data_IF_599564547700
#
_entry.id   IF_599564547700
#
_cell.length_a   1.000
_cell.length_b   1.000
_cell.length_c   1.000
_cell.angle_alpha   90.00
_cell.angle_beta   90.00
_cell.angle_gamma   90.00
#
_symmetry.space_group_name_H-M   'P 1'
#
loop_
_entity.id
_entity.type
_entity.pdbx_description
1 polymer ?
#
# COMPACT_ATOMS: atom_id res chain seq x y z
N UNK A 1 -6.23 -25.87 -18.99
CA UNK A 1 -5.59 -24.77 -20.02
C UNK A 1 -5.62 -23.13 -19.14
N UNK A 2 -4.32 -23.29 -18.97
CA UNK A 2 -4.47 -21.95 -17.97
C UNK A 2 -4.77 -20.91 -19.20
N UNK A 3 -5.68 -20.16 -19.11
CA UNK A 3 -5.75 -18.93 -19.49
C UNK A 3 -4.28 -17.99 -19.20
N UNK A 4 -3.65 -17.86 -20.45
CA UNK A 4 -2.68 -16.79 -20.42
C UNK A 4 -2.72 -15.40 -19.93
N UNK A 5 -2.76 -14.33 -19.14
CA UNK A 5 -2.93 -13.31 -19.15
C UNK A 5 -1.88 -12.44 -19.54
N UNK A 6 -1.90 -12.59 -20.78
CA UNK A 6 -0.70 -11.74 -22.30
C UNK A 6 -1.94 -9.96 -22.13
N UNK A 7 -1.99 -9.56 -20.88
CA UNK A 7 -2.39 -8.03 -21.35
C UNK A 7 -1.51 -7.02 -22.12
N UNK A 8 -1.74 -6.99 -23.80
CA UNK A 8 -0.47 -6.37 -24.64
C UNK A 8 -0.91 -4.75 -23.95
N UNK A 9 -0.31 -4.13 -22.81
CA UNK A 9 -0.35 -2.59 -22.31
C UNK A 9 -0.25 -2.15 -23.83
N UNK A 10 0.69 -1.66 -24.48
CA UNK A 10 0.55 -1.31 -26.08
C UNK A 10 -0.53 -1.42 -27.04
N UNK A 11 -1.40 -2.19 -27.08
CA UNK A 11 -2.97 -2.61 -27.67
C UNK A 11 -3.89 -1.68 -27.33
N UNK A 12 -3.86 -1.97 -25.35
CA UNK A 12 -4.71 -1.23 -24.54
C UNK A 12 -4.90 0.05 -24.92
N UNK A 13 -5.33 0.50 -24.83
CA UNK A 13 -5.58 2.49 -24.88
C UNK A 13 -6.04 2.78 -23.68
N UNK A 14 -6.54 2.47 -22.60
CA UNK A 14 -7.04 2.49 -21.15
C UNK A 14 -5.41 2.59 -20.70
N UNK A 15 -5.20 1.87 -20.57
CA UNK A 15 -3.63 1.02 -20.05
C UNK A 15 -2.76 1.82 -20.54
N UNK A 16 -2.88 2.53 -21.66
CA UNK A 16 -2.03 3.56 -22.51
C UNK A 16 -2.02 4.66 -21.53
N UNK A 17 -3.26 5.08 -21.99
CA UNK A 17 -3.86 6.16 -20.82
C UNK A 17 -3.34 6.33 -19.65
N UNK A 18 -3.85 5.28 -18.87
CA UNK A 18 -3.18 4.98 -17.31
C UNK A 18 -1.63 5.74 -17.33
N UNK A 19 -1.15 5.21 -18.33
CA UNK A 19 0.80 5.33 -18.10
C UNK A 19 0.88 6.75 -17.96
N UNK A 20 0.24 7.13 -19.29
CA UNK A 20 0.87 8.97 -19.67
C UNK A 20 0.34 9.54 -18.51
N UNK A 21 -1.08 9.25 -18.20
CA UNK A 21 -1.71 10.10 -16.37
C UNK A 21 -0.64 10.10 -15.45
N UNK A 22 0.61 9.16 -15.15
CA UNK A 22 1.15 9.55 -14.60
C UNK A 22 2.34 10.45 -14.60
N UNK A 23 2.38 11.41 -13.27
CA UNK A 23 3.31 12.40 -14.11
C UNK A 23 4.33 12.39 -12.54
N UNK A 24 5.65 11.92 -12.85
CA UNK A 24 6.90 12.28 -12.26
C UNK A 24 6.56 13.29 -10.54
N UNK A 25 6.62 13.12 -9.70
CA UNK A 25 6.51 14.50 -9.06
C UNK A 25 5.10 14.98 -7.99
N UNK A 26 4.51 14.71 -8.92
CA UNK A 26 2.99 14.99 -8.81
C UNK A 26 2.12 14.30 -7.57
N UNK A 27 1.68 14.52 -6.52
CA UNK A 27 0.81 14.18 -5.74
C UNK A 27 -0.43 13.19 -5.98
N UNK A 28 0.30 11.31 -5.74
CA UNK A 28 -1.14 11.04 -6.15
C UNK A 28 -2.61 11.30 -5.35
N UNK A 29 -3.95 11.11 -6.27
CA UNK A 29 -5.20 11.10 -5.47
C UNK A 29 -5.13 10.12 -4.33
N UNK A 30 -5.88 10.38 -2.92
CA UNK A 30 -5.69 9.78 -2.20
C UNK A 30 -7.00 9.34 -1.42
N UNK A 31 -7.28 8.40 -0.86
CA UNK A 31 -8.44 8.16 0.26
C UNK A 31 -8.19 7.77 1.56
N UNK A 32 -8.61 8.68 2.53
CA UNK A 32 -8.67 8.49 4.06
C UNK A 32 -9.72 7.15 4.50
N UNK A 33 -8.75 6.24 5.67
CA UNK A 33 -9.18 5.00 5.70
C UNK A 33 -9.20 5.03 7.42
N UNK A 34 -10.53 4.71 7.99
CA UNK A 34 -10.19 4.08 9.36
C UNK A 34 -9.87 3.00 9.47
N UNK A 35 -9.08 2.34 10.25
CA UNK A 35 -8.12 1.10 10.53
C UNK A 35 -9.44 0.59 11.72
N UNK A 36 -10.00 -0.34 11.43
CA UNK A 36 -11.11 -0.90 12.54
C UNK A 36 -10.34 -1.78 13.29
N UNK A 37 -10.49 -2.56 14.45
CA UNK A 37 -9.99 -3.37 15.19
C UNK A 37 -9.98 -4.82 14.31
N UNK A 38 -11.22 -4.99 13.59
CA UNK A 38 -11.38 -6.28 12.59
C UNK A 38 -11.15 -6.24 11.63
N UNK A 39 -10.66 -4.85 10.84
CA UNK A 39 -10.09 -5.00 10.00
C UNK A 39 -8.68 -5.40 9.74
N UNK A 40 -7.89 -4.79 11.06
CA UNK A 40 -6.19 -5.24 11.40
C UNK A 40 -6.34 -7.21 12.03
N UNK A 41 -7.09 -7.41 12.77
CA UNK A 41 -7.19 -9.03 13.50
C UNK A 41 -7.84 -9.75 12.02
N UNK A 42 -8.57 -9.35 10.78
CA UNK A 42 -8.84 -10.20 9.92
C UNK A 42 -7.48 -10.09 8.77
N UNK A 43 -6.76 -9.26 8.73
CA UNK A 43 -5.76 -9.20 7.99
C UNK A 43 -4.41 -10.28 9.04
N UNK A 44 -4.13 -9.92 10.18
CA UNK A 44 -3.15 -10.32 11.14
C UNK A 44 -3.75 -12.16 11.35
N UNK A 45 -5.04 -12.67 10.79
CA UNK A 45 -5.65 -14.10 10.51
C UNK A 45 -5.19 -14.44 8.89
N UNK A 46 -5.00 -13.55 8.08
CA UNK A 46 -5.24 -13.99 6.65
C UNK A 46 -3.82 -13.94 6.58
N UNK A 47 -2.57 -13.26 7.16
CA UNK A 47 -1.00 -13.55 6.85
C UNK A 47 -0.41 -14.12 7.80
N UNK A 48 -0.78 -14.99 8.96
CA UNK A 48 -0.60 -16.36 9.80
C UNK A 48 -0.07 -15.34 10.91
N UNK A 49 -0.25 -14.24 11.13
CA UNK A 49 0.45 -13.73 12.19
C UNK A 49 -0.34 -13.15 13.58
N UNK A 50 -0.31 -13.97 14.37
CA UNK A 50 -1.17 -14.08 15.61
C UNK A 50 -0.69 -13.38 17.04
N UNK A 51 0.30 -12.66 17.01
CA UNK A 51 0.97 -12.16 17.86
C UNK A 51 0.27 -11.56 19.13
N UNK A 52 -0.11 -11.57 20.16
CA UNK A 52 -1.07 -11.03 21.33
C UNK A 52 -0.90 -9.68 21.13
N UNK A 53 0.05 -8.75 20.70
CA UNK A 53 -0.22 -7.94 20.82
C UNK A 53 -1.38 -6.67 19.85
N UNK A 54 -2.02 -7.81 18.93
CA UNK A 54 -3.21 -7.70 18.16
C UNK A 54 -4.35 -7.76 18.46
N UNK A 55 -4.43 -9.24 19.65
CA UNK A 55 -5.58 -9.67 19.82
C UNK A 55 -5.73 -9.87 21.25
N UNK A 56 -5.24 -9.19 22.35
CA UNK A 56 -5.06 -9.17 23.62
C UNK A 56 -5.33 -8.14 24.43
N UNK A 57 -5.92 -7.40 24.55
CA UNK A 57 -6.02 -6.20 25.55
C UNK A 57 -5.29 -5.83 26.61
N UNK A 58 -5.49 -7.68 27.29
CA UNK A 58 -4.66 -7.35 28.24
C UNK A 58 -3.45 -6.83 28.61
N UNK A 59 -2.55 -8.06 27.75
CA UNK A 59 -1.49 -8.52 27.03
C UNK A 59 -0.85 -7.17 26.69
N UNK A 60 -1.51 -6.30 26.08
CA UNK A 60 -1.14 -5.14 24.62
C UNK A 60 -0.77 -4.20 25.76
N UNK A 61 -1.79 -3.65 26.81
CA UNK A 61 -1.71 -2.70 27.94
C UNK A 61 -0.66 -2.73 28.73
N UNK A 62 0.15 -4.08 29.39
CA UNK A 62 1.24 -4.41 29.74
C UNK A 62 2.20 -4.00 29.30
N UNK A 63 2.39 -4.09 27.62
CA UNK A 63 3.38 -3.63 26.18
C UNK A 63 3.91 -2.33 26.85
N UNK A 64 5.27 -2.05 26.41
CA UNK A 64 5.64 -0.62 26.07
C UNK A 64 4.34 -0.38 24.88
N UNK A 65 3.56 -0.60 24.62
CA UNK A 65 2.39 0.58 23.48
C UNK A 65 1.15 0.66 24.61
N UNK A 66 1.32 -0.18 25.26
CA UNK A 66 -0.16 0.67 26.53
C UNK A 66 -1.37 0.15 25.85
N UNK A 67 -1.22 -0.76 24.83
CA UNK A 67 -2.99 -1.01 24.18
C UNK A 67 -2.51 -1.71 23.00
N UNK A 68 -3.72 -2.48 22.20
CA UNK A 68 -3.60 -3.18 21.08
C UNK A 68 -2.91 -2.06 19.92
N UNK A 69 -2.20 -2.94 19.04
CA UNK A 69 -1.47 -1.82 18.00
C UNK A 69 -1.79 -3.31 16.73
N UNK A 70 -1.71 -2.38 15.31
CA UNK A 70 -1.77 -3.25 14.43
C UNK A 70 -0.23 -3.91 14.00
N UNK A 71 0.33 -4.64 13.55
CA UNK A 71 1.39 -5.30 12.96
C UNK A 71 2.08 -4.34 11.75
N UNK A 72 3.49 -4.37 11.71
CA UNK A 72 3.89 -3.54 10.86
C UNK A 72 3.50 -3.58 9.50
N UNK A 73 3.45 -5.09 8.88
CA UNK A 73 2.83 -5.49 7.76
C UNK A 73 1.85 -5.05 7.13
N UNK A 74 0.82 -4.22 7.94
CA UNK A 74 -0.22 -2.95 7.85
C UNK A 74 -0.42 -2.63 6.64
N UNK A 75 0.88 -1.91 6.63
CA UNK A 75 0.93 -1.13 5.16
C UNK A 75 0.51 -1.82 4.14
N UNK A 76 0.70 -3.05 3.80
CA UNK A 76 -0.10 -3.56 2.40
C UNK A 76 -1.53 -3.68 2.42
N UNK A 77 -2.14 -3.60 3.16
CA UNK A 77 -3.89 -3.23 3.64
C UNK A 77 -4.05 -2.13 3.28
N UNK A 78 -3.24 -1.36 4.02
CA UNK A 78 -3.09 0.39 4.06
C UNK A 78 -3.07 1.13 2.61
N UNK A 79 -2.26 0.27 1.99
CA UNK A 79 -2.01 1.14 0.35
C UNK A 79 -2.87 0.80 -0.18
N UNK A 80 -3.89 -0.41 -0.35
CA UNK A 80 -4.77 -0.41 -1.29
C UNK A 80 -6.17 0.04 -0.75
N UNK A 81 -6.09 0.19 0.51
CA UNK A 81 -7.33 0.71 1.47
C UNK A 81 -7.63 2.76 1.42
N UNK A 82 -6.27 3.08 1.03
CA UNK A 82 -5.85 4.80 0.97
C UNK A 82 -5.73 4.70 -0.56
N UNK A 83 -5.74 3.74 -1.32
CA UNK A 83 -5.90 3.97 -2.84
C UNK A 83 -7.43 4.22 -3.80
N UNK A 84 -7.60 4.82 -4.34
CA UNK A 84 -8.84 4.89 -5.25
C UNK A 84 -9.13 3.58 -6.12
N UNK A 85 -10.38 3.12 -6.50
CA UNK A 85 -10.12 1.95 -7.15
C UNK A 85 -9.43 1.96 -9.04
N UNK A 86 -9.53 3.65 -9.33
CA UNK A 86 -8.89 4.06 -10.55
C UNK A 86 -8.17 4.45 -10.59
N UNK A 87 -7.22 3.99 -9.37
CA UNK A 87 -5.81 4.56 -9.57
C UNK A 87 -5.29 3.77 -10.04
N UNK A 88 -3.68 3.95 -10.90
CA UNK A 88 -2.90 3.00 -11.79
C UNK A 88 -2.28 2.03 -10.74
N UNK A 89 -2.35 2.64 -9.40
CA UNK A 89 -1.43 0.89 -8.51
C UNK A 89 -2.24 -0.50 -8.94
N UNK A 90 -3.88 -0.13 -8.99
CA UNK A 90 -5.19 -1.06 -9.45
C UNK A 90 -4.86 -1.78 -10.51
N UNK A 91 -4.23 -1.20 -11.65
CA UNK A 91 -3.81 -1.70 -13.12
C UNK A 91 -3.86 -3.36 -12.56
N UNK A 92 -4.50 -3.75 -13.35
CA UNK A 92 -4.30 -5.39 -13.62
C UNK A 92 -3.39 -5.69 -14.47
N UNK A 93 -2.17 -7.25 -13.60
CA UNK A 93 -1.10 -7.43 -14.36
C UNK A 93 -0.01 -6.48 -13.85
N UNK A 94 -0.63 -5.24 -13.02
CA UNK A 94 1.19 -4.99 -12.64
C UNK A 94 1.69 -6.10 -11.34
N UNK A 95 2.90 -6.13 -11.41
CA UNK A 95 3.49 -6.84 -10.68
C UNK A 95 4.72 -5.56 -9.53
N UNK A 96 4.29 -6.15 -8.15
CA UNK A 96 5.42 -5.59 -7.40
C UNK A 96 6.67 -6.04 -7.05
N UNK A 97 7.67 -5.36 -8.29
CA UNK A 97 9.16 -5.59 -8.54
C UNK A 97 10.16 -5.58 -7.20
N UNK A 98 9.43 -4.97 -6.11
CA UNK A 98 10.08 -4.61 -4.68
C UNK A 98 9.91 -3.57 -3.82
N UNK A 99 9.95 -3.73 -2.59
CA UNK A 99 9.82 -2.35 -1.69
C UNK A 99 10.84 -2.43 -0.30
N UNK A 100 10.81 -0.86 -0.24
CA UNK A 100 11.91 -0.57 1.34
C UNK A 100 10.92 0.28 1.66
N UNK A 101 10.57 -0.36 3.17
CA UNK A 101 10.46 0.49 4.25
C UNK A 101 10.81 0.87 5.60
N UNK A 102 10.51 2.00 6.36
CA UNK A 102 10.79 2.54 7.45
C UNK A 102 9.65 2.85 8.14
N UNK A 103 9.36 2.38 9.64
CA UNK A 103 8.52 2.09 10.59
C UNK A 103 9.10 3.15 11.87
N UNK A 104 7.74 4.07 11.68
CA UNK A 104 7.93 5.18 13.08
C UNK A 104 7.13 4.72 14.28
N UNK A 105 6.17 5.06 14.04
CA UNK A 105 4.90 4.53 14.82
C UNK A 105 4.06 3.39 14.73
N UNK A 106 3.47 2.56 15.77
CA UNK A 106 2.77 1.53 15.04
C UNK A 106 1.30 2.39 15.00
N UNK A 107 1.21 1.86 13.67
CA UNK A 107 -0.96 2.11 13.83
C UNK A 107 -1.85 1.25 15.17
N UNK A 108 -2.70 1.76 15.12
CA UNK A 108 -3.60 1.63 16.37
C UNK A 108 -5.26 1.48 15.67
N UNK A 109 -5.85 0.19 16.18
CA UNK A 109 -7.23 0.56 16.07
C UNK A 109 -8.09 1.92 16.36
N UNK A 110 -8.82 2.43 15.64
CA UNK A 110 -9.63 3.43 15.41
C UNK A 110 -8.89 4.80 14.84
N UNK A 111 -7.31 4.58 13.89
CA UNK A 111 -6.73 5.35 13.80
C UNK A 111 -7.23 6.01 11.98
N UNK A 112 -7.28 7.27 11.59
CA UNK A 112 -7.80 7.55 10.50
C UNK A 112 -6.77 7.95 9.81
N UNK A 113 -6.05 7.17 8.90
CA UNK A 113 -4.76 6.65 8.16
C UNK A 113 -4.66 7.93 6.56
N UNK A 114 -4.34 8.81 7.04
CA UNK A 114 -3.93 9.18 5.07
C UNK A 114 -2.93 8.76 4.56
N UNK A 115 -2.29 8.70 3.39
CA UNK A 115 -1.45 8.58 2.53
C UNK A 115 -1.26 9.52 1.38
N UNK A 116 0.48 9.67 1.49
CA UNK A 116 0.73 10.86 0.86
C UNK A 116 1.45 10.24 -0.15
N UNK A 117 1.31 9.88 -1.61
CA UNK A 117 2.24 8.90 -2.56
C UNK A 117 2.48 9.78 -3.50
N UNK A 118 3.72 9.52 -4.46
CA UNK A 118 4.08 10.10 -5.62
C UNK A 118 4.52 9.38 -6.21
N UNK A 119 4.77 9.15 -7.95
CA UNK A 119 5.50 8.71 -8.64
C UNK A 119 6.61 9.43 -8.42
N UNK A 120 8.00 8.84 -8.51
CA UNK A 120 9.39 9.09 -8.55
C UNK A 120 10.00 9.09 -9.91
N UNK A 121 9.80 8.25 -10.52
CA UNK A 121 10.02 8.14 -11.71
C UNK A 121 9.30 7.60 -12.55
N UNK A 122 9.40 6.89 -13.80
CA UNK A 122 8.50 5.97 -14.94
C UNK A 122 9.95 6.18 -15.81
N UNK A 123 9.67 4.75 -16.51
CA UNK A 123 11.05 4.60 -17.75
C UNK A 123 10.67 3.06 -17.95
N UNK A 124 11.06 2.61 -19.53
CA UNK A 124 10.98 1.69 -20.28
C UNK A 124 12.32 0.92 -20.27
N UNK A 125 12.24 -0.28 -19.78
CA UNK A 125 12.94 -1.30 -19.86
C UNK A 125 12.80 -2.81 -20.32
N UNK A 126 13.64 -2.74 -21.50
CA UNK A 126 13.13 -4.57 -21.80
C UNK A 126 12.00 -4.68 -22.45
N UNK A 127 10.95 -3.39 -22.96
CA UNK A 127 9.95 -3.58 -23.12
C UNK A 127 8.94 -3.41 -21.81
N UNK A 128 9.39 -3.39 -20.92
CA UNK A 128 8.67 -3.46 -19.81
C UNK A 128 8.60 -1.93 -18.83
N UNK A 129 7.36 -1.73 -18.47
CA UNK A 129 6.74 0.06 -17.97
C UNK A 129 7.48 -0.38 -16.27
N UNK A 130 8.52 0.55 -15.80
CA UNK A 130 9.18 0.97 -14.49
C UNK A 130 8.03 1.84 -14.02
N UNK A 131 7.50 2.06 -12.91
CA UNK A 131 7.38 3.22 -11.73
C UNK A 131 7.96 2.92 -10.09
N UNK A 132 8.72 3.92 -10.42
CA UNK A 132 9.37 4.24 -8.86
C UNK A 132 8.32 4.90 -8.31
N UNK A 133 7.82 4.75 -6.72
CA UNK A 133 7.10 5.69 -5.92
C UNK A 133 7.26 5.64 -4.52
N UNK A 134 7.17 6.82 -4.02
CA UNK A 134 7.16 7.18 -2.76
C UNK A 134 5.85 6.62 -1.83
N UNK A 135 5.68 6.70 -0.50
CA UNK A 135 4.76 6.54 0.32
C UNK A 135 4.24 6.52 1.31
N UNK A 136 3.74 7.35 1.82
CA UNK A 136 3.92 8.06 3.31
C UNK A 136 2.60 7.67 4.08
N UNK A 137 2.87 6.69 5.06
CA UNK A 137 1.21 6.72 5.55
C UNK A 137 1.43 7.75 7.01
N UNK A 138 0.10 8.59 7.27
CA UNK A 138 0.54 9.00 8.81
C UNK A 138 -1.30 8.59 9.61
N UNK A 139 -1.13 9.10 10.97
CA UNK A 139 -2.70 8.87 11.28
C UNK A 139 -3.06 9.99 11.38
N UNK A 140 -4.30 10.68 12.26
CA UNK A 140 -5.04 11.86 12.82
C UNK A 140 -4.66 12.66 13.36
N UNK A 141 -3.45 12.89 14.26
CA UNK A 141 -2.52 13.18 14.41
C UNK A 141 -1.36 13.53 13.40
N UNK A 142 -1.48 13.63 12.42
CA UNK A 142 -0.03 13.88 11.27
C UNK A 142 1.41 13.27 11.45
N UNK A 143 0.96 12.25 12.80
CA UNK A 143 2.80 11.64 12.94
C UNK A 143 2.51 10.33 12.11
N UNK A 144 3.58 10.36 11.39
CA UNK A 144 4.21 9.18 10.67
C UNK A 144 4.73 7.54 11.21
N UNK A 145 3.20 6.93 10.44
CA UNK A 145 3.33 5.48 10.65
C UNK A 145 4.27 4.66 10.35
N UNK A 146 4.62 5.57 8.55
CA UNK A 146 5.15 4.52 8.08
C UNK A 146 5.97 5.23 6.37
N UNK A 147 7.21 5.30 6.02
CA UNK A 147 7.23 5.74 4.62
C UNK A 147 8.01 4.28 4.20
N UNK A 148 7.82 4.90 2.42
CA UNK A 148 8.59 3.29 2.13
C UNK A 148 8.52 4.08 0.24
N UNK A 149 9.53 3.12 -0.69
CA UNK A 149 9.80 3.41 -1.80
C UNK A 149 9.18 1.57 -2.50
N UNK A 150 8.63 1.59 -3.24
CA UNK A 150 8.01 0.59 -4.33
C UNK A 150 8.88 0.70 -5.55
N UNK A 151 8.80 -0.30 -6.23
CA UNK A 151 9.09 -0.72 -7.47
C UNK A 151 8.10 -1.40 -8.15
N UNK A 152 7.05 -1.07 -9.36
CA UNK A 152 6.26 -1.50 -9.88
C UNK A 152 6.65 -1.70 -11.48
N UNK A 153 6.56 -3.29 -11.82
CA UNK A 153 6.75 -3.28 -13.29
C UNK A 153 4.90 -3.52 -13.73
N UNK A 154 4.91 -2.66 -14.90
CA UNK A 154 3.70 -2.65 -15.42
C UNK A 154 3.43 -3.90 -16.81
N UNK A 155 2.29 -4.98 -16.90
CA UNK A 155 2.51 -5.93 -17.89
C UNK A 155 2.73 -5.41 -19.43
N UNK A 156 3.18 -6.07 -20.73
CA UNK A 156 3.36 -5.57 -21.74
C UNK A 156 1.82 -5.57 -22.61
#
# INVERSE_FOLDING_TARGET
>A
MAQAFETNFWKDEQLRKVWDDIVPGEPRKTIPYVLTLEAIQRYCRAVGDLHPLYFDEAYARKSRYGGLIAPPSIHILLMFSCTPADDWMRSPGTINAGQSWSYNIPARPGDTITLQARALDKFIKKERLFVIHDNVFFNQHGEVICSGRGWTIRPK
#
